data_IF_875481261607
#
_entry.id   IF_875481261607
#
_cell.length_a   1.000
_cell.length_b   1.000
_cell.length_c   1.000
_cell.angle_alpha   90.00
_cell.angle_beta   90.00
_cell.angle_gamma   90.00
#
_symmetry.space_group_name_H-M   'P 1'
#
loop_
_entity.id
_entity.type
_entity.pdbx_description
1 polymer ?
#
# COMPACT_ATOMS: atom_id res chain seq x y z
N UNK A 1 -32.24 5.08 -16.10
CA UNK A 1 -31.17 5.70 -15.25
C UNK A 1 -29.94 4.85 -15.03
N UNK A 2 -28.96 5.70 -15.76
CA UNK A 2 -27.82 4.99 -16.06
C UNK A 2 -27.08 5.74 -14.75
N UNK A 3 -26.89 4.99 -13.53
CA UNK A 3 -25.75 5.06 -12.90
C UNK A 3 -24.65 5.56 -13.44
N UNK A 4 -23.97 6.34 -13.25
CA UNK A 4 -22.82 6.75 -14.09
C UNK A 4 -21.72 6.59 -12.99
N UNK A 5 -21.28 5.40 -12.87
CA UNK A 5 -19.99 5.11 -12.19
C UNK A 5 -18.97 5.85 -12.52
N UNK A 6 -18.51 6.90 -11.67
CA UNK A 6 -17.67 7.68 -11.63
C UNK A 6 -16.40 7.19 -12.45
N UNK A 7 -15.86 7.66 -13.20
CA UNK A 7 -14.58 7.36 -14.00
C UNK A 7 -13.92 7.08 -13.01
N UNK A 8 -13.10 5.80 -12.54
CA UNK A 8 -11.69 6.06 -11.66
C UNK A 8 -11.39 6.97 -11.65
N UNK A 9 -10.65 8.61 -10.49
CA UNK A 9 -9.50 8.94 -10.98
C UNK A 9 -8.26 8.34 -11.01
N UNK A 10 -7.59 8.78 -12.06
CA UNK A 10 -5.84 8.95 -12.33
C UNK A 10 -5.13 9.38 -12.28
N UNK A 11 -3.93 8.84 -11.69
CA UNK A 11 -3.04 9.86 -11.33
C UNK A 11 -2.53 10.69 -12.41
N UNK A 12 -2.09 11.88 -12.64
CA UNK A 12 -1.92 12.79 -13.83
C UNK A 12 -0.42 11.86 -13.84
N UNK A 13 0.48 11.86 -15.69
CA UNK A 13 1.48 11.81 -15.94
C UNK A 13 2.33 11.69 -14.79
N UNK A 14 2.60 12.80 -14.04
CA UNK A 14 4.09 13.53 -13.46
C UNK A 14 3.81 13.03 -12.23
N UNK A 15 2.46 12.97 -11.87
CA UNK A 15 2.43 12.49 -10.19
C UNK A 15 2.38 10.67 -10.36
N UNK A 16 1.96 9.55 -11.35
CA UNK A 16 2.28 8.77 -11.69
C UNK A 16 4.02 8.52 -11.57
N UNK A 17 4.81 9.13 -12.41
CA UNK A 17 6.04 8.99 -12.86
C UNK A 17 6.92 9.17 -11.33
N UNK A 18 7.04 10.62 -11.11
CA UNK A 18 7.66 11.19 -9.65
C UNK A 18 7.37 10.17 -8.76
N UNK A 19 5.85 10.24 -8.48
CA UNK A 19 5.67 9.12 -7.05
C UNK A 19 5.91 7.22 -6.94
N UNK A 20 6.04 7.08 -8.45
CA UNK A 20 6.81 5.61 -8.66
C UNK A 20 8.25 5.55 -8.54
N UNK A 21 8.84 6.78 -8.85
CA UNK A 21 10.25 6.67 -8.12
C UNK A 21 10.58 6.90 -6.75
N UNK A 22 9.67 8.08 -6.14
CA UNK A 22 9.76 8.31 -5.01
C UNK A 22 9.46 6.98 -3.96
N UNK A 23 8.07 6.13 -4.46
CA UNK A 23 8.28 5.27 -3.70
C UNK A 23 9.10 3.37 -4.32
N UNK A 24 10.24 3.49 -4.90
CA UNK A 24 11.16 2.58 -5.20
C UNK A 24 12.29 3.19 -4.51
N UNK A 25 12.39 4.76 -4.39
CA UNK A 25 13.94 5.34 -3.50
C UNK A 25 13.48 5.20 -1.91
N UNK A 26 11.80 5.26 -1.63
CA UNK A 26 11.63 5.01 -0.37
C UNK A 26 12.63 6.45 1.05
N UNK A 27 12.35 7.31 0.58
CA UNK A 27 13.57 8.29 1.35
C UNK A 27 12.65 8.05 3.21
N UNK A 28 11.43 7.70 3.23
CA UNK A 28 10.77 8.01 4.60
C UNK A 28 11.18 6.88 5.64
N UNK A 29 11.89 5.34 4.68
CA UNK A 29 12.15 4.36 5.32
C UNK A 29 14.12 4.30 5.93
N UNK A 30 14.42 5.39 5.72
CA UNK A 30 15.54 5.07 5.63
C UNK A 30 16.26 5.38 7.19
N UNK A 31 15.89 5.90 7.54
CA UNK A 31 16.22 6.03 9.63
C UNK A 31 15.44 5.24 10.34
N UNK A 32 15.99 4.49 10.71
CA UNK A 32 15.37 3.27 11.89
C UNK A 32 14.00 3.98 12.68
N UNK A 33 14.99 5.11 13.26
CA UNK A 33 13.98 5.90 14.27
C UNK A 33 13.06 6.79 14.04
N UNK A 34 12.92 6.68 12.76
CA UNK A 34 11.90 8.09 11.88
C UNK A 34 10.69 7.35 11.59
N UNK A 35 11.70 6.25 10.82
CA UNK A 35 10.84 4.97 9.49
C UNK A 35 9.50 4.62 10.68
N UNK A 36 10.08 3.90 11.99
CA UNK A 36 8.23 3.52 12.85
C UNK A 36 7.29 4.61 12.62
N UNK A 37 7.38 5.75 12.79
CA UNK A 37 6.58 7.00 12.49
C UNK A 37 5.89 7.23 11.05
N UNK A 38 6.63 6.13 10.48
CA UNK A 38 6.18 6.49 8.74
C UNK A 38 5.73 4.68 8.43
N UNK A 39 5.47 3.76 9.02
CA UNK A 39 5.52 2.50 8.84
C UNK A 39 4.67 1.71 9.97
N UNK A 40 3.10 1.03 9.07
CA UNK A 40 2.53 0.24 10.05
C UNK A 40 2.65 -1.13 9.21
N UNK A 41 2.95 -2.15 10.47
CA UNK A 41 2.82 -3.32 9.82
C UNK A 41 2.04 -4.50 10.34
N UNK A 42 1.37 -5.50 10.03
CA UNK A 42 0.53 -6.65 10.39
C UNK A 42 0.92 -7.93 9.78
N UNK A 43 0.54 -8.63 10.58
CA UNK A 43 0.76 -10.49 10.30
C UNK A 43 -0.45 -10.73 10.67
N UNK A 44 -1.19 -11.46 9.12
CA UNK A 44 -2.42 -12.14 8.83
C UNK A 44 -1.94 -13.50 8.47
N UNK A 45 -2.75 -14.09 8.81
CA UNK A 45 -3.21 -15.89 9.26
C UNK A 45 -4.16 -16.02 7.76
N UNK A 46 -4.36 -16.72 6.86
CA UNK A 46 -5.35 -17.24 5.90
C UNK A 46 -5.64 -18.16 6.11
N UNK A 47 -6.10 -19.09 5.63
CA UNK A 47 -6.69 -20.52 5.66
C UNK A 47 -6.78 -20.78 4.19
N UNK A 48 -5.63 -20.25 3.22
CA UNK A 48 -5.84 -20.09 1.60
C UNK A 48 -4.48 -20.35 1.29
N UNK A 49 -4.43 -20.92 0.07
CA UNK A 49 -2.60 -20.51 -0.54
C UNK A 49 -2.25 -19.08 -1.16
N UNK A 50 -1.15 -19.03 -1.45
CA UNK A 50 -0.59 -17.68 -1.31
C UNK A 50 -0.92 -16.92 -2.81
N UNK A 51 -1.73 -17.84 -3.99
CA UNK A 51 -2.01 -17.41 -4.98
C UNK A 51 -3.22 -16.92 -4.88
N UNK A 52 -4.49 -17.46 -4.67
CA UNK A 52 -6.08 -17.18 -4.04
C UNK A 52 -6.10 -15.98 -4.07
N UNK A 53 -4.85 -15.71 -2.53
CA UNK A 53 -5.05 -14.81 -1.49
C UNK A 53 -4.63 -13.27 -2.78
N UNK A 54 -3.13 -13.54 -3.37
CA UNK A 54 -3.05 -12.41 -4.49
C UNK A 54 -4.13 -12.05 -5.20
N UNK A 55 -4.73 -12.72 -5.58
CA UNK A 55 -6.08 -12.90 -6.26
C UNK A 55 -7.05 -11.73 -5.59
N UNK A 56 -7.57 -12.34 -4.47
CA UNK A 56 -8.30 -11.73 -3.65
C UNK A 56 -7.74 -10.56 -3.11
N UNK A 57 -6.67 -9.78 -3.21
CA UNK A 57 -6.12 -8.07 -3.34
C UNK A 57 -5.96 -7.49 -4.56
N UNK A 58 -6.08 -8.18 -5.26
CA UNK A 58 -6.40 -7.75 -6.88
C UNK A 58 -7.81 -7.68 -7.38
N UNK A 59 -8.48 -8.17 -6.71
CA UNK A 59 -9.81 -8.08 -7.21
C UNK A 59 -10.52 -6.91 -5.58
N UNK A 60 -10.08 -6.86 -4.63
CA UNK A 60 -10.17 -5.90 -3.36
C UNK A 60 -10.03 -4.66 -4.10
N UNK A 61 -8.66 -4.07 -4.76
CA UNK A 61 -8.18 -3.18 -5.28
C UNK A 61 -9.17 -3.00 -6.60
N UNK A 62 -9.28 -3.70 -7.40
CA UNK A 62 -10.54 -3.42 -8.36
C UNK A 62 -11.75 -2.83 -7.87
N UNK A 63 -12.18 -3.29 -7.17
CA UNK A 63 -13.36 -2.60 -6.07
C UNK A 63 -13.26 -1.14 -5.40
N UNK A 64 -12.03 -1.42 -5.01
CA UNK A 64 -11.67 0.47 -4.64
C UNK A 64 -11.32 1.18 -5.79
N UNK A 65 -10.97 0.64 -6.52
CA UNK A 65 -10.92 1.65 -7.50
C UNK A 65 -12.53 2.08 -8.21
N UNK A 66 -13.40 1.02 -8.40
CA UNK A 66 -14.47 1.40 -9.11
C UNK A 66 -15.16 2.11 -7.90
N UNK A 67 -14.98 2.57 -6.45
CA UNK A 67 -15.92 3.19 -5.65
C UNK A 67 -15.42 4.57 -4.81
N UNK A 68 -14.25 5.33 -5.96
CA UNK A 68 -13.49 6.49 -6.30
C UNK A 68 -13.67 6.62 -4.81
N UNK A 69 -12.84 6.20 -3.42
CA UNK A 69 -12.79 6.86 -2.38
C UNK A 69 -12.31 8.28 -2.29
N UNK A 70 -13.06 9.00 -2.72
CA UNK A 70 -13.01 10.63 -1.82
C UNK A 70 -11.77 11.26 -2.90
N UNK A 71 -11.07 10.55 -3.61
CA UNK A 71 -10.17 11.06 -4.64
C UNK A 71 -9.12 10.48 -4.70
N UNK A 72 -9.00 9.26 -3.78
CA UNK A 72 -8.20 8.56 -4.03
C UNK A 72 -7.54 7.90 -4.92
N UNK A 73 -6.17 7.25 -5.27
CA UNK A 73 -6.17 6.42 -6.95
C UNK A 73 -5.35 5.38 -5.77
N UNK A 74 -5.80 3.78 -6.07
CA UNK A 74 -5.33 2.69 -5.90
C UNK A 74 -4.52 2.13 -7.16
N UNK A 75 -2.87 2.04 -7.28
CA UNK A 75 -2.50 1.60 -8.61
C UNK A 75 -1.62 0.61 -8.62
N UNK A 76 -1.42 -0.78 -8.89
CA UNK A 76 -0.69 -1.81 -8.61
C UNK A 76 0.93 -1.68 -9.34
N UNK A 77 1.59 -1.70 -8.58
CA UNK A 77 2.85 -1.19 -8.90
C UNK A 77 3.84 -2.75 -9.49
N UNK A 78 3.62 -3.58 -8.24
CA UNK A 78 4.07 -5.29 -8.61
C UNK A 78 3.41 -6.36 -8.29
N UNK A 79 3.62 -7.44 -9.03
CA UNK A 79 3.01 -8.85 -8.52
C UNK A 79 3.72 -9.96 -9.06
N UNK A 80 3.88 -10.56 -8.00
CA UNK A 80 4.81 -11.92 -8.03
C UNK A 80 3.42 -12.96 -7.71
N UNK A 81 3.15 -13.60 -8.41
CA UNK A 81 2.52 -14.52 -7.96
C UNK A 81 3.53 -16.00 -7.90
N UNK A 82 3.61 -16.69 -7.11
CA UNK A 82 4.19 -17.82 -6.69
C UNK A 82 3.81 -19.03 -5.74
N UNK A 83 3.24 -20.20 -5.99
CA UNK A 83 2.40 -21.18 -5.15
C UNK A 83 3.42 -21.00 -3.57
N UNK A 84 4.46 -20.82 -3.27
CA UNK A 84 5.25 -21.01 -2.31
C UNK A 84 5.23 -19.53 -1.98
N UNK A 85 5.42 -18.30 -2.06
CA UNK A 85 5.68 -16.82 -2.04
C UNK A 85 4.33 -16.31 -2.93
N UNK A 86 4.11 -15.05 -2.92
CA UNK A 86 3.01 -14.32 -3.75
C UNK A 86 3.45 -12.82 -3.01
N UNK A 87 4.22 -11.92 -3.97
CA UNK A 87 4.43 -10.60 -3.33
C UNK A 87 3.53 -9.60 -4.20
N UNK A 88 2.89 -8.56 -3.55
CA UNK A 88 2.52 -7.18 -4.35
C UNK A 88 2.64 -5.95 -3.77
N UNK A 89 2.65 -5.39 -5.07
CA UNK A 89 3.08 -3.93 -3.91
C UNK A 89 2.10 -3.22 -4.70
N UNK A 90 1.16 -2.48 -3.66
CA UNK A 90 0.31 -1.55 -4.14
C UNK A 90 0.71 0.24 -3.59
N UNK A 91 0.42 1.00 -4.57
CA UNK A 91 0.74 2.53 -4.60
C UNK A 91 -0.50 3.13 -4.30
N UNK A 92 -1.10 3.92 -3.45
CA UNK A 92 -2.09 4.84 -3.45
C UNK A 92 -1.60 6.13 -3.19
N UNK A 93 -2.22 6.67 -3.94
CA UNK A 93 -2.30 8.18 -4.00
C UNK A 93 -3.58 8.66 -3.30
N UNK A 94 -3.26 9.45 -2.34
CA UNK A 94 -3.98 10.44 -1.22
C UNK A 94 -4.62 11.65 -2.62
N UNK A 95 -5.35 11.95 -2.05
CA UNK A 95 -6.71 13.29 -3.10
C UNK A 95 -5.54 14.47 -2.75
N UNK A 96 -4.01 14.64 -1.75
CA UNK A 96 -3.30 15.65 -2.04
C UNK A 96 -2.29 14.98 -2.60
N UNK A 97 -1.71 14.10 -3.71
CA UNK A 97 -1.25 13.25 -4.01
C UNK A 97 0.12 12.78 -3.53
N UNK A 98 0.17 12.68 -2.21
CA UNK A 98 1.05 11.92 -1.35
C UNK A 98 0.78 10.44 -1.93
N UNK A 99 1.73 9.93 -1.52
CA UNK A 99 2.58 8.30 -2.30
C UNK A 99 2.38 7.53 -0.67
N UNK A 100 1.36 6.39 -0.91
CA UNK A 100 1.63 5.41 0.23
C UNK A 100 2.31 4.21 -0.46
N UNK A 101 2.38 3.53 -0.29
CA UNK A 101 2.82 1.91 -0.48
C UNK A 101 2.13 1.10 0.47
N UNK A 102 1.59 -0.08 -0.20
CA UNK A 102 1.13 -0.67 0.59
C UNK A 102 1.99 -2.34 0.26
N UNK A 103 2.76 -3.00 0.75
CA UNK A 103 3.57 -4.10 0.29
C UNK A 103 2.63 -5.41 1.12
N UNK A 104 2.15 -6.92 0.43
CA UNK A 104 1.84 -8.25 0.93
C UNK A 104 2.80 -9.11 0.67
N UNK A 105 3.70 -9.72 1.36
CA UNK A 105 4.24 -11.03 1.28
C UNK A 105 3.40 -12.16 1.78
N UNK A 106 2.84 -12.83 1.34
CA UNK A 106 2.11 -14.30 1.25
C UNK A 106 3.28 -14.89 1.08
N UNK A 107 3.45 -15.95 2.53
CA UNK A 107 4.45 -17.21 2.47
C UNK A 107 3.37 -18.18 2.57
N UNK A 108 3.43 -19.13 2.21
CA UNK A 108 3.09 -20.80 2.56
C UNK A 108 3.36 -21.50 3.40
N UNK A 109 2.39 -21.64 4.23
CA UNK A 109 2.56 -22.43 5.13
C UNK A 109 2.04 -24.13 5.14
N UNK A 110 3.60 -24.85 5.86
CA UNK A 110 3.24 -26.29 5.72
C UNK A 110 1.72 -27.06 6.16
N UNK A 111 1.27 -26.11 6.76
CA UNK A 111 -0.59 -27.13 7.25
C UNK A 111 -1.84 -26.18 6.69
N UNK A 112 -1.77 -25.91 6.01
CA UNK A 112 -2.73 -25.78 4.73
C UNK A 112 -3.13 -24.20 5.02
N UNK A 113 -2.31 -23.37 4.76
CA UNK A 113 -2.62 -21.69 4.80
C UNK A 113 -1.63 -20.99 3.88
N UNK A 114 -1.52 -19.60 4.32
CA UNK A 114 -0.44 -18.81 4.45
C UNK A 114 -0.65 -17.67 5.38
N UNK A 115 1.17 -17.23 5.46
CA UNK A 115 1.35 -15.85 6.74
C UNK A 115 1.47 -14.87 5.38
N UNK A 116 0.59 -14.11 5.43
CA UNK A 116 0.75 -12.86 4.92
C UNK A 116 1.48 -11.66 6.01
N UNK A 117 2.83 -10.87 5.42
CA UNK A 117 3.12 -9.65 5.94
C UNK A 117 3.02 -8.45 5.16
N UNK A 118 1.77 -7.56 6.04
CA UNK A 118 1.48 -6.65 5.49
C UNK A 118 2.17 -5.60 5.80
N UNK A 119 2.72 -4.02 5.13
CA UNK A 119 3.16 -2.93 5.21
C UNK A 119 2.95 -2.45 5.17
N UNK A 120 2.50 -1.23 5.07
CA UNK A 120 2.21 0.49 4.81
C UNK A 120 3.02 1.56 5.33
N UNK A 121 3.55 1.83 4.45
CA UNK A 121 4.35 3.10 4.90
C UNK A 121 4.41 4.20 3.51
N UNK A 122 4.49 5.51 4.10
CA UNK A 122 4.50 6.89 2.99
C UNK A 122 6.24 6.57 2.69
N UNK A 123 6.02 7.24 1.23
CA UNK A 123 7.20 7.52 0.26
C UNK A 123 8.20 8.53 0.61
N UNK A 124 7.55 9.76 1.22
CA UNK A 124 8.07 10.91 1.11
C UNK A 124 7.35 12.29 2.07
N UNK A 125 7.85 12.95 2.25
CA UNK A 125 7.65 14.25 2.79
C UNK A 125 6.79 15.05 1.97
N UNK A 126 6.89 15.25 0.56
CA UNK A 126 6.37 16.08 -0.25
C UNK A 126 5.45 15.55 -1.12
N UNK A 127 4.05 15.84 -2.03
CA UNK A 127 3.18 15.47 -2.92
C UNK A 127 3.44 15.23 -3.66
N UNK A 128 3.92 14.00 -4.49
CA UNK A 128 3.96 14.16 -5.79
C UNK A 128 3.71 15.19 -7.23
N UNK A 129 2.48 15.94 -6.93
CA UNK A 129 2.54 17.30 -8.01
C UNK A 129 4.08 18.24 -7.81
N UNK A 130 4.24 18.06 -6.52
CA UNK A 130 5.58 18.97 -6.51
C UNK A 130 6.75 18.78 -7.58
N UNK A 131 7.53 19.26 -8.15
CA UNK A 131 8.25 19.11 -9.21
C UNK A 131 9.73 18.79 -8.18
N UNK A 132 10.02 17.21 -9.02
CA UNK A 132 11.37 16.81 -7.94
C UNK A 132 11.28 16.35 -7.20
N UNK A 133 9.95 15.99 -6.31
CA UNK A 133 9.88 15.95 -5.14
C UNK A 133 10.38 14.85 -4.64
N UNK A 134 10.82 13.63 -5.61
CA UNK A 134 11.98 12.53 -4.84
C UNK A 134 12.96 13.24 -4.44
N UNK A 135 14.09 14.27 -4.87
CA UNK A 135 15.07 14.42 -4.62
C UNK A 135 14.88 15.34 -3.33
N UNK A 136 13.28 16.04 -3.15
CA UNK A 136 13.42 16.85 -1.78
C UNK A 136 13.42 15.97 -0.64
N UNK A 137 12.26 14.66 -0.55
CA UNK A 137 11.90 14.09 -0.33
C UNK A 137 12.72 13.19 0.52
N UNK A 138 14.28 13.23 -0.70
CA UNK A 138 15.43 12.47 -0.09
C UNK A 138 16.33 13.28 0.60
N UNK A 139 16.28 14.60 0.52
CA UNK A 139 17.06 15.78 0.77
C UNK A 139 16.06 16.03 2.44
N UNK A 140 15.20 15.71 2.68
CA UNK A 140 14.00 16.07 4.09
C UNK A 140 14.14 14.52 4.66
N UNK A 141 14.92 13.37 4.05
CA UNK A 141 14.43 12.29 4.73
C UNK A 141 14.44 12.52 6.68
N UNK A 142 14.99 12.96 7.22
CA UNK A 142 14.86 13.00 8.42
C UNK A 142 14.01 14.31 9.15
N UNK A 143 13.50 14.13 8.46
CA UNK A 143 12.11 15.28 8.93
C UNK A 143 11.42 14.48 9.11
N UNK A 144 10.78 14.30 10.75
CA UNK A 144 9.64 13.61 11.21
C UNK A 144 8.30 14.33 10.59
N UNK A 145 7.55 13.55 9.90
CA UNK A 145 6.32 13.81 9.59
C UNK A 145 5.25 12.83 9.86
N UNK A 146 4.43 13.12 10.80
CA UNK A 146 3.78 12.19 11.50
C UNK A 146 2.81 11.84 10.22
N UNK A 147 2.56 10.61 10.37
CA UNK A 147 1.84 9.95 9.30
C UNK A 147 0.19 9.39 9.82
N UNK A 148 -0.68 10.49 10.97
CA UNK A 148 -1.67 10.63 11.10
C UNK A 148 -2.84 8.76 11.49
N UNK A 149 -2.34 7.80 11.27
CA UNK A 149 -2.42 7.11 11.32
C UNK A 149 -3.39 6.63 10.06
N UNK A 150 -2.74 7.16 9.02
CA UNK A 150 -3.11 7.04 7.26
C UNK A 150 -2.83 5.54 7.10
N UNK A 151 -1.58 5.30 7.15
CA UNK A 151 -0.89 3.53 6.87
C UNK A 151 -1.96 2.39 7.24
N UNK A 152 -1.91 2.70 8.77
CA UNK A 152 -3.39 1.73 9.42
C UNK A 152 -4.45 1.85 8.53
N UNK A 153 -4.97 2.99 8.11
CA UNK A 153 -6.22 3.11 7.66
C UNK A 153 -6.21 2.26 6.38
N UNK A 154 -5.24 2.50 5.71
CA UNK A 154 -5.57 1.83 4.39
C UNK A 154 -5.34 0.35 4.35
N UNK A 155 -4.80 -0.45 5.19
CA UNK A 155 -4.25 -1.58 5.17
C UNK A 155 -5.45 -2.14 5.88
N UNK A 156 -6.72 -1.44 6.80
CA UNK A 156 -8.08 -1.68 6.86
C UNK A 156 -9.12 -1.43 5.78
N UNK A 157 -8.41 -0.55 5.04
CA UNK A 157 -9.80 -0.13 3.58
C UNK A 157 -9.25 -1.52 2.84
N UNK A 158 -8.43 -2.04 2.48
CA UNK A 158 -8.07 -2.99 1.96
C UNK A 158 -8.52 -4.08 2.61
N UNK A 159 -8.41 -4.30 3.84
CA UNK A 159 -8.83 -5.57 4.54
C UNK A 159 -10.17 -5.86 4.45
N UNK A 160 -10.97 -4.96 4.72
CA UNK A 160 -13.01 -4.54 4.48
C UNK A 160 -13.10 -4.95 2.93
N UNK A 161 -12.34 -4.81 1.96
CA UNK A 161 -12.60 -5.68 0.56
C UNK A 161 -12.31 -6.93 0.00
N UNK A 162 -11.72 -7.11 0.71
CA UNK A 162 -10.81 -8.55 0.95
C UNK A 162 -12.33 -10.45 0.93
N UNK A 163 -12.06 -10.82 0.57
CA UNK A 163 -13.30 -11.49 0.91
C UNK A 163 -12.90 -12.98 1.62
N UNK A 164 -11.66 -12.94 1.21
CA UNK A 164 -10.95 -14.14 2.58
C UNK A 164 -11.01 -13.87 3.99
N UNK A 165 -11.55 -14.55 4.98
CA UNK A 165 -11.04 -14.30 6.06
C UNK A 165 -9.67 -13.94 6.54
N UNK A 166 -9.13 -12.87 6.99
CA UNK A 166 -8.47 -12.58 7.94
C UNK A 166 -8.27 -12.90 9.38
N UNK A 167 -7.19 -13.54 9.91
CA UNK A 167 -7.45 -13.37 11.38
C UNK A 167 -5.60 -12.57 11.92
N UNK A 168 -5.85 -11.79 12.42
CA UNK A 168 -4.67 -10.75 13.07
C UNK A 168 -3.82 -11.30 13.88
N UNK A 169 -2.79 -12.36 13.71
CA UNK A 169 -1.83 -12.37 14.57
C UNK A 169 -0.83 -11.52 15.36
N UNK A 170 -0.49 -10.57 14.52
CA UNK A 170 0.04 -9.77 15.30
C UNK A 170 0.00 -7.83 14.73
N UNK A 171 -0.40 -7.07 15.53
CA UNK A 171 -0.13 -5.56 14.74
C UNK A 171 0.83 -4.62 15.41
N UNK A 172 1.45 -3.54 14.73
CA UNK A 172 1.96 -2.22 15.63
C UNK A 172 3.46 -1.40 14.88
N UNK A 173 3.78 -0.73 14.94
CA UNK A 173 4.91 -0.25 14.57
C UNK A 173 5.70 -0.45 14.80
N UNK A 174 6.80 -1.87 14.30
CA UNK A 174 7.82 -2.10 14.68
C UNK A 174 9.11 -1.34 14.28
N UNK A 175 9.82 -0.79 15.30
CA UNK A 175 10.80 -0.34 15.02
C UNK A 175 12.07 -1.05 13.86
#
# INVERSE_FOLDING_TARGET
MTSEVPEAPEAPCLCAGQGSIQAKIRPGVWIPCIRSLHMYEEQWKVSANPVVCSKDVLQAISKLRTRSLRGNVFTVAYVEEKTERSKLEILVFSRMRYVFVIKLDFVNEEFAGCTARVRAFSSGAFPSWFPLSFLFSSLFFFVPFYDLGKNALWINILRSQMTIPIEITEKGRKC
#
